data_IF_985909922409
#
_entry.id   IF_985909922409
#
_cell.length_a   1.000
_cell.length_b   1.000
_cell.length_c   1.000
_cell.angle_alpha   90.00
_cell.angle_beta   90.00
_cell.angle_gamma   90.00
#
_symmetry.space_group_name_H-M   'P 1'
#
loop_
_entity.id
_entity.type
_entity.pdbx_description
1 polymer ?
#
# COMPACT_ATOMS: atom_id res chain seq x y z
N UNK A 1 -14.86 -35.56 -16.79
CA UNK A 1 -14.24 -34.00 -17.19
C UNK A 1 -14.26 -33.49 -15.48
N UNK A 2 -13.28 -33.39 -15.10
CA UNK A 2 -13.29 -32.40 -13.75
C UNK A 2 -13.13 -30.95 -14.18
N UNK A 3 -13.94 -30.07 -13.90
CA UNK A 3 -14.03 -28.99 -13.98
C UNK A 3 -12.54 -28.43 -13.09
N UNK A 4 -12.25 -28.15 -13.42
CA UNK A 4 -10.99 -26.97 -11.91
C UNK A 4 -11.63 -25.81 -12.35
N UNK A 5 -12.42 -25.83 -10.95
CA UNK A 5 -12.53 -23.96 -11.01
C UNK A 5 -11.27 -23.33 -10.87
N UNK A 6 -11.11 -22.35 -11.75
CA UNK A 6 -9.95 -21.34 -11.83
C UNK A 6 -10.18 -20.30 -10.75
N UNK A 7 -9.67 -20.93 -9.68
CA UNK A 7 -9.69 -19.81 -8.60
C UNK A 7 -8.74 -18.59 -9.61
N UNK A 8 -9.61 -17.58 -9.54
CA UNK A 8 -8.40 -16.51 -9.93
C UNK A 8 -7.47 -15.83 -8.77
N UNK A 9 -6.52 -16.20 -8.67
CA UNK A 9 -5.51 -15.33 -7.48
C UNK A 9 -5.40 -13.87 -8.17
N UNK A 10 -5.83 -13.19 -8.26
CA UNK A 10 -5.73 -11.83 -7.60
C UNK A 10 -4.87 -12.00 -6.38
N UNK A 11 -3.42 -10.96 -6.79
CA UNK A 11 -2.62 -11.58 -5.29
C UNK A 11 -3.52 -11.41 -3.95
N UNK A 12 -2.80 -11.94 -2.99
CA UNK A 12 -3.60 -11.44 -1.64
C UNK A 12 -3.86 -10.17 -0.82
N UNK A 13 -3.31 -9.05 -1.65
CA UNK A 13 -4.00 -7.78 -1.29
C UNK A 13 -5.45 -7.20 -0.68
N UNK A 14 -6.12 -8.67 -0.71
CA UNK A 14 -7.25 -8.71 -0.13
C UNK A 14 -8.30 -9.47 1.16
N UNK A 15 -6.20 -9.96 1.73
CA UNK A 15 -7.24 -11.48 2.62
C UNK A 15 -6.70 -10.34 4.29
N UNK A 16 -6.95 -8.96 4.02
CA UNK A 16 -7.04 -7.89 5.27
C UNK A 16 -8.44 -8.11 4.87
N UNK A 17 -9.73 -8.74 5.73
CA UNK A 17 -11.39 -8.29 4.99
C UNK A 17 -11.42 -8.97 3.89
N UNK A 18 -11.83 -10.34 3.55
CA UNK A 18 -12.59 -10.32 2.45
C UNK A 18 -13.85 -9.88 2.36
N UNK A 19 -13.86 -8.64 1.70
CA UNK A 19 -15.33 -7.93 1.34
C UNK A 19 -15.92 -8.92 0.68
N UNK A 20 -16.96 -9.92 1.06
CA UNK A 20 -17.92 -10.16 0.14
C UNK A 20 -18.50 -9.44 -0.76
N UNK A 21 -17.65 -9.09 -1.98
CA UNK A 21 -18.45 -8.36 -2.71
C UNK A 21 -19.36 -8.46 -3.24
N UNK A 22 -20.60 -7.66 -2.93
CA UNK A 22 -22.15 -7.86 -3.83
C UNK A 22 -22.30 -8.00 -4.54
N UNK A 23 -22.19 -9.45 -5.51
CA UNK A 23 -22.47 -9.57 -7.00
C UNK A 23 -23.96 -9.00 -7.25
N UNK A 24 -23.86 -7.54 -8.03
CA UNK A 24 -24.74 -6.96 -8.35
C UNK A 24 -25.32 -7.49 -9.99
N UNK A 25 -24.59 -7.89 -10.90
CA UNK A 25 -24.60 -8.51 -12.24
C UNK A 25 -23.61 -9.75 -12.25
N UNK A 26 -24.34 -10.36 -12.76
CA UNK A 26 -23.62 -11.78 -13.47
C UNK A 26 -24.69 -12.16 -14.59
N UNK A 27 -24.82 -11.71 -15.66
CA UNK A 27 -25.08 -12.53 -17.37
C UNK A 27 -24.43 -12.44 -18.13
N UNK A 28 -24.62 -12.71 -19.08
CA UNK A 28 -23.87 -13.12 -20.50
C UNK A 28 -22.60 -13.18 -20.42
N UNK A 29 -21.58 -13.45 -19.70
CA UNK A 29 -20.47 -13.36 -20.01
C UNK A 29 -19.70 -11.81 -19.20
N UNK A 30 -21.21 -11.07 -18.24
CA UNK A 30 -20.43 -9.87 -18.38
C UNK A 30 -20.81 -9.99 -16.49
N UNK A 31 -19.51 -10.04 -15.59
CA UNK A 31 -19.74 -9.60 -14.39
C UNK A 31 -19.35 -7.65 -13.60
N UNK A 32 -20.26 -7.68 -12.84
CA UNK A 32 -20.02 -6.72 -11.64
C UNK A 32 -20.11 -6.39 -10.35
N UNK A 33 -19.12 -6.66 -9.62
CA UNK A 33 -19.20 -6.88 -7.72
C UNK A 33 -19.17 -5.63 -7.65
N UNK A 34 -19.97 -5.19 -6.40
CA UNK A 34 -20.06 -4.04 -5.62
C UNK A 34 -19.09 -4.12 -4.39
N UNK A 35 -18.61 -3.52 -3.85
CA UNK A 35 -17.37 -3.17 -2.49
C UNK A 35 -17.51 -2.43 -1.73
N UNK A 36 -17.09 -2.29 -0.56
CA UNK A 36 -17.13 -1.40 0.25
C UNK A 36 -16.93 -2.11 2.04
N UNK A 37 -16.47 -0.71 2.42
CA UNK A 37 -16.61 -0.69 3.89
C UNK A 37 -16.77 0.61 4.87
N UNK A 38 -17.53 0.84 5.46
CA UNK A 38 -17.79 1.77 7.38
C UNK A 38 -16.82 1.68 7.98
N UNK A 39 -15.91 2.69 8.34
CA UNK A 39 -15.38 2.69 9.50
C UNK A 39 -15.31 3.43 10.48
N UNK A 40 -16.22 3.03 11.01
CA UNK A 40 -16.21 3.82 12.46
C UNK A 40 -15.20 4.37 13.19
N UNK A 41 -14.34 4.90 13.43
CA UNK A 41 -12.88 4.86 13.64
C UNK A 41 -12.22 5.90 14.45
N UNK A 42 -11.61 5.89 15.65
CA UNK A 42 -11.34 6.66 16.74
C UNK A 42 -10.07 6.46 17.28
N UNK A 43 -8.91 7.39 16.98
CA UNK A 43 -7.78 7.54 17.49
C UNK A 43 -7.98 8.04 18.93
N UNK A 44 -6.88 7.62 19.68
CA UNK A 44 -7.00 8.50 21.01
C UNK A 44 -4.89 8.53 20.88
N UNK A 45 -4.60 9.66 21.84
CA UNK A 45 -3.09 10.22 21.04
C UNK A 45 -2.62 11.40 21.58
N UNK A 46 -1.66 11.88 22.57
CA UNK A 46 -1.47 12.72 22.88
C UNK A 46 -0.95 13.92 21.64
N UNK A 47 -0.61 13.02 20.56
CA UNK A 47 -1.08 13.90 19.13
C UNK A 47 -1.86 14.35 18.91
N UNK A 48 -2.05 16.10 18.73
CA UNK A 48 -3.44 16.61 18.83
C UNK A 48 -3.57 16.77 17.32
N UNK A 49 -2.68 16.03 15.88
CA UNK A 49 -2.65 15.88 14.56
C UNK A 49 -3.28 14.81 14.57
N UNK A 50 -3.01 13.25 15.66
CA UNK A 50 -3.57 11.97 15.03
C UNK A 50 -5.21 12.13 15.71
N UNK A 51 -4.88 12.48 16.99
CA UNK A 51 -5.60 12.16 17.75
C UNK A 51 -7.42 12.42 17.54
N UNK A 52 -8.64 11.63 17.72
CA UNK A 52 -9.95 12.21 17.47
C UNK A 52 -10.48 11.37 16.30
N UNK A 53 -11.68 12.02 16.13
CA UNK A 53 -12.19 10.91 15.00
C UNK A 53 -11.48 10.99 13.46
N UNK A 54 -11.52 9.32 12.98
CA UNK A 54 -10.93 9.16 12.14
C UNK A 54 -11.77 8.32 11.03
N UNK A 55 -12.97 8.60 11.33
CA UNK A 55 -14.32 7.44 10.47
C UNK A 55 -14.00 7.53 8.87
N UNK A 56 -14.26 6.90 8.46
CA UNK A 56 -14.01 7.04 7.17
C UNK A 56 -15.29 5.62 6.05
N UNK A 57 -15.49 6.11 5.01
CA UNK A 57 -15.96 5.34 4.03
C UNK A 57 -15.15 4.95 3.04
N UNK A 58 -15.60 3.38 2.57
CA UNK A 58 -14.66 3.11 1.06
C UNK A 58 -15.36 2.24 0.43
N UNK A 59 -15.68 2.90 -0.87
CA UNK A 59 -16.64 2.25 -1.35
C UNK A 59 -15.91 1.60 -3.43
N UNK A 60 -15.97 0.34 -3.66
CA UNK A 60 -15.93 0.37 -5.76
C UNK A 60 -16.44 -0.74 -6.00
N UNK A 61 -16.18 -1.09 -7.51
CA UNK A 61 -16.85 -1.85 -8.26
C UNK A 61 -15.49 -2.23 -8.56
N UNK A 62 -15.74 -3.80 -9.04
CA UNK A 62 -15.42 -4.87 -9.75
C UNK A 62 -15.80 -4.94 -10.96
N UNK A 63 -15.87 -5.22 -12.22
CA UNK A 63 -16.23 -5.67 -13.65
C UNK A 63 -15.58 -6.47 -14.81
N UNK A 64 -16.28 -7.37 -14.75
CA UNK A 64 -15.11 -8.41 -16.11
C UNK A 64 -16.25 -8.52 -16.76
N UNK A 65 -15.83 -8.73 -18.67
CA UNK A 65 -16.58 -9.32 -19.48
C UNK A 65 -15.85 -10.27 -20.34
N UNK A 66 -16.74 -10.88 -20.94
CA UNK A 66 -15.08 -12.01 -21.69
C UNK A 66 -15.94 -11.96 -22.77
N UNK A 67 -15.13 -11.30 -23.69
CA UNK A 67 -15.17 -11.56 -24.85
C UNK A 67 -14.79 -12.29 -26.06
N UNK A 68 -14.35 -13.42 -25.86
CA UNK A 68 -14.42 -14.71 -26.16
C UNK A 68 -13.45 -15.68 -25.31
N UNK A 69 -13.43 -17.47 -25.79
CA UNK A 69 -12.88 -17.94 -24.54
C UNK A 69 -11.73 -17.61 -24.13
N UNK A 70 -10.78 -17.12 -24.64
CA UNK A 70 -9.27 -16.91 -24.38
C UNK A 70 -8.92 -15.31 -23.82
N UNK A 71 -10.19 -14.36 -23.60
CA UNK A 71 -10.04 -12.95 -23.72
C UNK A 71 -10.73 -12.25 -22.80
N UNK A 72 -10.99 -11.71 -21.50
CA UNK A 72 -11.42 -11.05 -20.24
C UNK A 72 -11.12 -9.95 -20.40
N UNK A 73 -12.19 -8.96 -20.60
CA UNK A 73 -11.89 -7.49 -20.52
C UNK A 73 -12.15 -7.73 -18.52
N UNK A 74 -11.74 -6.07 -17.71
CA UNK A 74 -11.41 -6.33 -16.93
C UNK A 74 -11.61 -4.91 -16.27
N UNK A 75 -11.98 -4.35 -15.05
CA UNK A 75 -11.77 -2.97 -14.52
C UNK A 75 -11.98 -2.86 -12.94
N UNK A 76 -11.31 -1.88 -12.57
CA UNK A 76 -11.90 -1.67 -10.74
C UNK A 76 -11.38 -0.21 -10.76
N UNK A 77 -12.33 0.39 -9.73
CA UNK A 77 -12.49 1.44 -8.99
C UNK A 77 -12.78 1.44 -7.65
N UNK A 78 -12.16 2.14 -7.37
CA UNK A 78 -12.30 2.19 -5.82
C UNK A 78 -11.79 4.11 -5.12
N UNK A 79 -12.88 4.50 -4.20
CA UNK A 79 -12.90 5.76 -3.43
C UNK A 79 -12.99 5.37 -2.09
N UNK A 80 -12.42 6.68 -1.95
CA UNK A 80 -11.94 6.93 -0.12
C UNK A 80 -12.83 8.42 -0.17
N UNK A 81 -14.23 8.12 1.61
CA UNK A 81 -14.42 9.55 1.58
C UNK A 81 -14.26 9.94 3.06
N UNK A 82 -13.60 10.98 3.63
CA UNK A 82 -13.56 10.93 5.17
C UNK A 82 -15.06 11.38 5.35
N UNK A 83 -15.25 10.71 6.48
CA UNK A 83 -16.65 11.13 7.28
C UNK A 83 -16.72 12.17 8.50
N UNK A 84 -15.16 12.38 9.10
CA UNK A 84 -14.97 13.21 10.36
C UNK A 84 -14.81 14.90 10.10
N UNK A 85 -15.03 15.22 9.08
CA UNK A 85 -15.41 16.64 8.89
C UNK A 85 -16.46 17.54 8.54
N UNK A 86 -16.87 18.55 8.75
CA UNK A 86 -18.31 19.23 9.17
C UNK A 86 -18.89 19.37 7.71
N UNK A 87 -19.84 19.62 7.66
CA UNK A 87 -21.06 19.01 6.43
C UNK A 87 -20.52 20.30 5.39
N UNK A 88 -19.97 21.12 5.46
CA UNK A 88 -19.31 22.94 5.54
C UNK A 88 -18.13 22.43 4.32
N UNK A 89 -17.58 21.72 5.27
CA UNK A 89 -16.13 21.29 4.61
C UNK A 89 -16.25 20.35 3.48
N UNK A 90 -15.70 20.20 1.92
CA UNK A 90 -15.23 19.73 0.94
C UNK A 90 -14.84 18.52 0.95
N UNK A 91 -14.44 17.75 2.65
CA UNK A 91 -13.80 16.60 2.22
C UNK A 91 -13.02 16.35 1.86
N UNK A 92 -11.96 15.68 2.66
CA UNK A 92 -11.23 14.64 1.89
C UNK A 92 -11.50 13.48 1.33
N UNK A 93 -11.33 13.31 0.12
CA UNK A 93 -11.72 12.46 -1.14
C UNK A 93 -10.86 12.38 -2.31
N UNK A 94 -10.45 10.97 -1.90
CA UNK A 94 -9.81 10.46 -3.39
C UNK A 94 -9.82 9.00 -3.67
N UNK A 95 -9.43 9.04 -5.47
CA UNK A 95 -9.54 7.58 -6.15
C UNK A 95 -8.54 6.96 -5.49
N UNK A 96 -8.46 5.97 -4.94
CA UNK A 96 -7.54 4.78 -4.61
C UNK A 96 -7.17 4.25 -5.40
N UNK A 97 -8.07 3.28 -6.59
CA UNK A 97 -7.70 2.40 -7.60
C UNK A 97 -8.22 3.08 -8.60
N UNK A 98 -7.96 3.20 -9.83
CA UNK A 98 -9.03 2.90 -11.45
C UNK A 98 -7.93 2.56 -12.36
N UNK A 99 -8.25 1.32 -12.89
CA UNK A 99 -7.37 0.98 -13.96
C UNK A 99 -8.33 -0.11 -14.69
N UNK A 100 -8.36 -0.23 -16.00
CA UNK A 100 -8.63 -1.30 -16.98
C UNK A 100 -7.90 -2.30 -17.40
N UNK A 101 -8.47 -3.53 -18.17
CA UNK A 101 -7.10 -4.26 -18.67
C UNK A 101 -7.55 -5.46 -19.15
N UNK A 102 -7.05 -6.39 -19.37
CA UNK A 102 -6.93 -7.55 -20.59
C UNK A 102 -6.64 -8.74 -19.34
N UNK A 103 -6.89 -10.01 -19.61
CA UNK A 103 -6.27 -11.38 -19.59
C UNK A 103 -6.75 -11.92 -20.66
N UNK A 104 -5.92 -12.81 -20.86
CA UNK A 104 -5.44 -13.67 -21.86
C UNK A 104 -5.20 -14.97 -21.63
N UNK A 105 -6.16 -16.06 -21.20
CA UNK A 105 -5.98 -17.35 -20.84
C UNK A 105 -4.30 -17.44 -19.61
N UNK A 106 -3.74 -18.25 -20.23
CA UNK A 106 -2.59 -18.53 -19.01
C UNK A 106 -1.18 -17.51 -19.33
N UNK A 107 -1.89 -16.71 -21.04
CA UNK A 107 -0.50 -15.99 -20.92
C UNK A 107 -0.40 -14.50 -20.09
N UNK A 108 -1.55 -14.28 -19.25
CA UNK A 108 -1.61 -13.40 -17.90
C UNK A 108 -2.33 -12.51 -18.31
N UNK A 109 -1.86 -11.24 -17.46
CA UNK A 109 -3.38 -9.91 -17.77
C UNK A 109 -2.08 -8.93 -17.99
N UNK A 110 -2.93 -7.50 -18.71
CA UNK A 110 -2.15 -6.44 -18.34
C UNK A 110 -3.42 -5.22 -18.41
N UNK A 111 -2.85 -4.00 -17.55
CA UNK A 111 -3.62 -3.47 -17.31
C UNK A 111 -3.05 -1.79 -17.15
N UNK A 112 -3.65 -0.54 -17.42
CA UNK A 112 -3.34 0.51 -17.49
C UNK A 112 -4.18 1.37 -16.70
N UNK A 113 -3.25 2.24 -15.44
CA UNK A 113 -4.55 3.34 -14.50
C UNK A 113 -3.72 3.54 -13.12
N UNK A 114 -4.81 3.99 -12.08
CA UNK A 114 -4.02 3.46 -11.27
C UNK A 114 -4.27 2.48 -10.44
N UNK A 115 -2.67 2.27 -10.07
CA UNK A 115 -3.37 0.52 -9.03
C UNK A 115 -1.87 0.53 -8.32
N UNK A 116 -1.91 -0.86 -7.50
CA UNK A 116 -0.07 -0.81 -6.75
C UNK A 116 0.53 -1.16 -7.88
N UNK A 117 2.07 -0.24 -7.11
CA UNK A 117 3.07 -0.60 -7.71
C UNK A 117 3.41 -1.84 -7.26
N UNK A 118 4.64 -2.69 -8.32
CA UNK A 118 4.97 -3.88 -7.77
C UNK A 118 5.63 -3.95 -6.76
N UNK A 119 6.07 -2.93 -6.20
CA UNK A 119 7.21 -3.42 -4.68
C UNK A 119 5.41 -3.88 -3.41
N UNK A 120 4.67 -3.24 -3.59
CA UNK A 120 3.96 -3.72 -2.81
C UNK A 120 2.88 -5.16 -2.77
N UNK A 121 3.36 -5.98 -3.84
CA UNK A 121 2.88 -7.42 -4.11
C UNK A 121 3.94 -7.73 -2.78
N UNK A 122 5.02 -7.57 -2.63
CA UNK A 122 5.96 -8.12 -1.32
C UNK A 122 5.59 -7.23 -0.06
N UNK A 123 5.15 -5.96 0.27
CA UNK A 123 5.26 -4.94 1.18
C UNK A 123 3.39 -5.99 2.00
N UNK A 124 2.34 -5.84 0.93
CA UNK A 124 1.26 -6.26 1.34
C UNK A 124 1.31 -7.14 1.89
N UNK A 125 2.46 -8.35 2.61
CA UNK A 125 2.32 -9.39 3.32
C UNK A 125 2.57 -9.07 5.14
N UNK A 126 3.00 -7.80 4.88
CA UNK A 126 2.96 -7.49 6.57
C UNK A 126 1.81 -5.96 6.49
N UNK A 127 1.50 -5.53 5.62
CA UNK A 127 0.27 -4.43 5.66
C UNK A 127 -0.65 -5.72 5.93
N UNK A 128 -1.13 -5.87 7.32
CA UNK A 128 -2.16 -6.76 7.71
C UNK A 128 -2.53 -6.50 9.02
N UNK A 129 -2.27 -5.45 9.79
CA UNK A 129 -3.64 -5.07 10.63
C UNK A 129 -4.46 -4.35 10.74
N UNK A 130 -5.23 -4.25 11.34
CA UNK A 130 -6.63 -3.35 11.13
C UNK A 130 -6.07 -1.96 10.77
N UNK A 131 -5.25 -1.29 11.46
CA UNK A 131 -5.20 -0.06 11.15
C UNK A 131 -4.08 0.57 10.97
N UNK A 132 -2.90 0.11 11.91
CA UNK A 132 -1.42 0.61 11.27
C UNK A 132 -0.85 -0.63 10.67
N UNK A 133 0.44 -0.39 10.62
CA UNK A 133 1.46 -1.54 9.43
C UNK A 133 1.56 -0.74 8.11
N UNK A 134 2.67 -1.51 7.39
CA UNK A 134 3.02 -1.43 5.98
C UNK A 134 2.78 0.22 5.88
N UNK A 135 3.96 0.78 6.53
CA UNK A 135 4.04 2.39 6.42
C UNK A 135 5.50 2.63 6.32
N UNK A 136 6.26 1.47 7.06
CA UNK A 136 7.94 1.69 6.99
C UNK A 136 8.56 2.53 5.57
N UNK A 137 8.08 2.50 4.09
CA UNK A 137 8.75 3.04 3.22
C UNK A 137 7.45 3.23 1.89
N UNK A 138 6.53 2.43 2.05
CA UNK A 138 4.97 2.32 1.03
C UNK A 138 3.98 3.61 1.09
N UNK A 139 4.18 4.40 0.44
CA UNK A 139 3.53 5.55 0.37
C UNK A 139 2.66 5.65 -0.99
N UNK A 140 1.71 6.12 -1.38
CA UNK A 140 0.60 7.11 -2.13
C UNK A 140 1.25 7.72 -2.99
N UNK A 141 1.45 7.61 -4.44
CA UNK A 141 1.42 8.32 -4.94
C UNK A 141 3.45 8.76 -5.11
N UNK A 142 3.87 7.60 -4.51
CA UNK A 142 5.24 8.34 -4.31
C UNK A 142 6.03 6.71 -5.23
N UNK A 143 6.87 6.89 -6.61
CA UNK A 143 6.94 5.86 -7.59
C UNK A 143 6.28 4.77 -7.43
N UNK A 144 6.83 3.54 -8.04
CA UNK A 144 5.60 2.10 -7.64
C UNK A 144 6.08 1.58 -6.15
N UNK A 145 5.98 1.99 -5.47
CA UNK A 145 5.88 1.57 -4.01
C UNK A 145 4.43 1.46 -3.17
N UNK A 146 3.46 2.00 -3.42
CA UNK A 146 2.29 1.84 -3.43
C UNK A 146 1.56 1.99 -4.30
N UNK A 147 -0.18 2.64 -3.79
CA UNK A 147 -0.82 3.24 -5.14
C UNK A 147 -0.33 4.22 -5.94
N UNK A 148 -0.19 4.13 -7.61
CA UNK A 148 0.67 5.01 -8.23
C UNK A 148 -0.61 5.02 -9.24
N UNK A 149 -0.85 6.10 -10.17
CA UNK A 149 -1.38 6.63 -10.84
C UNK A 149 0.11 6.27 -12.51
N UNK A 150 -0.86 6.11 -13.56
CA UNK A 150 0.22 5.93 -14.69
C UNK A 150 1.16 4.53 -14.78
N UNK A 151 0.56 3.65 -14.51
CA UNK A 151 1.47 2.45 -14.20
C UNK A 151 0.43 1.36 -15.35
N UNK A 152 1.58 1.14 -16.18
CA UNK A 152 1.38 -0.12 -17.05
C UNK A 152 1.99 -1.46 -16.30
N UNK A 153 0.69 -2.48 -16.12
CA UNK A 153 1.20 -3.66 -15.10
C UNK A 153 0.90 -4.92 -16.01
N UNK A 154 2.15 -5.76 -16.45
CA UNK A 154 1.93 -7.28 -17.07
C UNK A 154 2.27 -8.07 -15.65
N UNK A 155 1.16 -9.30 -15.86
CA UNK A 155 1.07 -10.17 -14.57
C UNK A 155 0.83 -11.60 -15.13
N UNK A 156 0.93 -12.12 -14.57
CA UNK A 156 1.65 -14.12 -15.01
C UNK A 156 1.52 -14.62 -13.76
N UNK A 157 0.65 -15.45 -13.90
CA UNK A 157 0.14 -16.38 -12.24
C UNK A 157 1.31 -18.01 -12.96
N UNK A 158 1.51 -18.82 -11.88
CA UNK A 158 1.98 -19.85 -12.59
C UNK A 158 3.21 -20.10 -13.48
N UNK A 159 3.79 -18.47 -13.88
CA UNK A 159 4.85 -18.72 -14.86
C UNK A 159 4.38 -19.37 -15.97
N UNK A 160 2.80 -18.88 -16.78
CA UNK A 160 2.70 -19.08 -17.99
C UNK A 160 1.94 -20.85 -18.03
N UNK A 161 1.53 -21.15 -17.09
CA UNK A 161 0.64 -22.72 -16.39
C UNK A 161 2.20 -23.67 -16.26
N UNK A 162 3.29 -23.35 -16.17
CA UNK A 162 4.69 -23.85 -16.43
C UNK A 162 5.31 -24.51 -14.98
N UNK A 163 4.99 -23.47 -14.44
CA UNK A 163 5.90 -23.19 -12.76
C UNK A 163 4.78 -22.90 -11.55
N UNK A 164 4.14 -24.40 -10.54
CA UNK A 164 2.58 -23.72 -9.88
C UNK A 164 3.17 -22.73 -9.09
N UNK A 165 2.49 -21.32 -8.76
CA UNK A 165 3.62 -21.20 -7.43
C UNK A 165 3.96 -19.90 -7.79
N UNK A 166 4.71 -20.27 -8.82
CA UNK A 166 5.72 -18.93 -9.34
C UNK A 166 5.06 -18.23 -10.32
N UNK A 167 4.63 -16.50 -9.60
CA UNK A 167 4.07 -15.36 -10.04
C UNK A 167 5.32 -14.01 -10.45
N UNK A 168 5.08 -13.40 -11.75
CA UNK A 168 5.98 -12.55 -12.08
C UNK A 168 4.40 -11.37 -12.28
N UNK A 169 5.20 -10.49 -11.84
CA UNK A 169 5.08 -8.74 -12.56
C UNK A 169 5.99 -8.26 -13.60
N UNK A 170 5.45 -7.57 -14.53
CA UNK A 170 6.48 -6.48 -14.66
C UNK A 170 5.50 -5.02 -15.05
N UNK A 171 5.90 -3.97 -14.29
CA UNK A 171 5.66 -2.53 -14.58
C UNK A 171 6.02 -1.78 -14.94
N UNK A 172 5.96 -0.76 -15.51
CA UNK A 172 6.02 0.59 -16.70
C UNK A 172 5.30 1.72 -15.56
N UNK A 173 5.85 2.67 -15.00
CA UNK A 173 5.31 4.00 -14.65
C UNK A 173 5.87 5.19 -15.78
N UNK A 174 4.66 6.03 -16.01
CA UNK A 174 4.81 6.83 -17.09
C UNK A 174 5.31 8.43 -15.81
N UNK A 175 5.67 9.26 -16.54
CA UNK A 175 6.37 10.39 -15.54
C UNK A 175 5.18 11.55 -15.24
N UNK A 176 5.28 11.83 -13.78
CA UNK A 176 3.83 12.71 -13.53
C UNK A 176 4.84 13.89 -12.42
N UNK A 177 4.72 15.12 -13.08
CA UNK A 177 5.45 16.17 -12.90
C UNK A 177 4.40 17.64 -12.64
N UNK A 178 4.73 18.53 -11.81
CA UNK A 178 3.80 19.48 -11.73
C UNK A 178 4.50 20.46 -12.42
N UNK A 179 4.93 20.73 -13.13
CA UNK A 179 5.34 21.91 -13.99
C UNK A 179 4.89 21.94 -15.25
N UNK A 180 4.48 23.02 -15.90
CA UNK A 180 3.44 23.53 -16.77
C UNK A 180 4.37 22.55 -18.03
N UNK A 181 3.70 22.38 -19.05
CA UNK A 181 4.57 21.69 -20.44
C UNK A 181 4.92 20.12 -19.94
N UNK A 182 5.19 19.69 -18.41
CA UNK A 182 5.98 18.39 -18.56
C UNK A 182 4.93 17.25 -18.65
N UNK A 183 5.57 15.91 -18.58
CA UNK A 183 3.92 14.75 -18.73
C UNK A 183 3.54 15.34 -17.44
N UNK A 184 2.14 14.05 -17.52
CA UNK A 184 1.43 14.20 -16.20
C UNK A 184 0.75 15.37 -15.54
N UNK A 185 0.61 16.85 -16.17
CA UNK A 185 0.20 17.82 -15.77
C UNK A 185 -0.64 18.55 -15.51
N UNK A 186 -1.68 18.04 -16.70
CA UNK A 186 -2.79 18.07 -17.50
C UNK A 186 -3.73 17.93 -16.17
N UNK A 187 -3.75 16.74 -15.70
CA UNK A 187 -4.45 16.35 -14.91
C UNK A 187 -4.79 16.47 -13.73
N UNK A 188 -3.14 16.83 -13.07
CA UNK A 188 -2.79 17.20 -11.77
C UNK A 188 -3.42 18.33 -10.86
N UNK A 189 -4.07 17.67 -10.25
CA UNK A 189 -3.76 18.48 -8.91
C UNK A 189 -2.37 18.67 -8.62
N UNK A 190 -1.73 19.81 -7.48
CA UNK A 190 -0.47 20.27 -7.31
C UNK A 190 0.29 19.30 -6.99
N UNK A 191 1.43 18.54 -7.43
CA UNK A 191 2.41 17.31 -7.26
C UNK A 191 3.19 18.37 -7.04
N UNK A 192 3.76 17.92 -5.58
CA UNK A 192 5.08 18.41 -5.22
C UNK A 192 6.24 17.41 -4.81
N UNK A 193 7.09 18.13 -4.55
CA UNK A 193 8.85 16.70 -4.87
C UNK A 193 7.96 15.85 -3.94
N UNK A 194 7.54 15.72 -3.52
CA UNK A 194 7.29 13.95 -2.41
C UNK A 194 6.34 13.34 -3.29
N UNK A 195 5.09 13.51 -4.16
CA UNK A 195 4.55 12.83 -5.06
C UNK A 195 4.95 13.30 -6.82
N UNK A 196 5.68 13.69 -7.05
CA UNK A 196 6.00 13.52 -8.34
C UNK A 196 7.21 12.35 -8.69
N UNK A 197 6.72 11.63 -9.56
CA UNK A 197 7.85 10.93 -10.28
C UNK A 197 8.34 11.44 -12.19
N UNK A 198 9.57 10.43 -12.50
CA UNK A 198 9.99 10.74 -13.47
C UNK A 198 9.85 9.01 -14.28
N UNK A 199 9.62 8.61 -15.73
CA UNK A 199 9.62 7.61 -16.16
C UNK A 199 10.14 5.94 -15.26
N UNK A 200 9.50 5.27 -15.06
CA UNK A 200 10.01 4.06 -14.29
C UNK A 200 9.90 2.97 -15.11
N UNK A 201 10.38 1.82 -14.16
CA UNK A 201 10.43 0.55 -14.63
C UNK A 201 10.51 -0.57 -13.08
N UNK A 202 9.76 -1.62 -12.93
CA UNK A 202 9.68 -2.54 -12.04
C UNK A 202 8.89 -3.91 -12.44
N UNK A 203 9.73 -4.42 -11.21
CA UNK A 203 10.02 -6.29 -11.71
C UNK A 203 9.26 -7.02 -10.27
N UNK A 204 8.90 -7.65 -10.16
CA UNK A 204 7.93 -8.55 -8.66
C UNK A 204 8.19 -9.92 -9.53
N UNK A 205 8.44 -10.87 -8.27
CA UNK A 205 8.40 -12.38 -8.14
C UNK A 205 7.83 -12.70 -6.82
N UNK A 206 7.06 -13.66 -6.79
CA UNK A 206 6.14 -14.44 -5.35
C UNK A 206 6.38 -15.74 -5.37
N UNK A 207 6.99 -16.56 -5.14
CA UNK A 207 6.78 -18.40 -4.93
C UNK A 207 6.19 -18.82 -3.79
N UNK A 208 4.96 -19.47 -4.32
CA UNK A 208 4.09 -20.20 -3.37
C UNK A 208 5.19 -21.42 -3.41
N UNK A 209 5.59 -21.91 -2.31
CA UNK A 209 6.25 -23.10 -1.65
C UNK A 209 5.03 -24.00 -1.42
N UNK A 210 3.96 -23.91 -1.17
CA UNK A 210 2.63 -24.73 -1.45
C UNK A 210 2.69 -24.65 0.85
N UNK A 211 2.27 -25.49 1.39
CA UNK A 211 1.84 -25.80 3.38
C UNK A 211 1.88 -24.39 3.47
N UNK A 212 1.30 -23.08 3.05
CA UNK A 212 1.21 -21.76 3.42
C UNK A 212 2.85 -20.98 3.60
N UNK A 213 3.48 -21.57 2.91
CA UNK A 213 5.22 -20.87 2.64
C UNK A 213 4.98 -20.05 1.54
N UNK A 214 5.45 -19.21 1.72
CA UNK A 214 5.80 -18.55 0.37
C UNK A 214 7.04 -17.51 0.11
N UNK A 215 7.82 -16.96 -0.55
CA UNK A 215 8.65 -15.76 -0.89
C UNK A 215 8.53 -15.09 -1.86
N UNK A 216 8.99 -14.20 -1.40
CA UNK A 216 8.91 -13.27 -2.51
C UNK A 216 9.91 -11.97 -2.80
N UNK A 217 10.41 -11.08 -3.98
CA UNK A 217 11.39 -10.32 -4.26
C UNK A 217 10.62 -9.31 -5.15
N UNK A 218 11.20 -7.74 -5.04
CA UNK A 218 10.46 -6.89 -5.87
C UNK A 218 11.54 -6.20 -6.37
N UNK A 219 11.86 -5.30 -7.31
CA UNK A 219 13.06 -3.77 -7.18
C UNK A 219 12.11 -3.50 -8.35
N UNK A 220 12.70 -1.58 -8.35
CA UNK A 220 11.79 -0.71 -9.08
C UNK A 220 13.06 0.30 -9.48
N UNK A 221 12.90 0.94 -10.50
CA UNK A 221 14.08 1.86 -10.87
C UNK A 221 13.34 3.49 -11.51
N UNK A 222 13.49 4.14 -11.05
CA UNK A 222 12.51 5.60 -11.88
C UNK A 222 13.53 6.38 -11.94
N UNK A 223 13.52 7.45 -12.99
CA UNK A 223 14.09 8.94 -12.86
C UNK A 223 12.97 9.83 -11.91
N UNK A 224 13.50 10.20 -11.67
CA UNK A 224 13.52 11.99 -10.76
C UNK A 224 13.10 12.94 -11.77
N UNK A 225 12.56 13.50 -11.23
CA UNK A 225 12.01 14.73 -11.91
C UNK A 225 13.15 15.82 -11.75
N UNK A 226 13.76 16.84 -12.46
CA UNK A 226 14.47 17.92 -12.21
C UNK A 226 13.69 18.93 -11.44
N UNK A 227 12.96 19.25 -10.66
CA UNK A 227 11.99 19.53 -9.34
C UNK A 227 12.57 18.49 -8.08
N UNK A 228 12.88 17.58 -8.19
CA UNK A 228 13.43 16.15 -7.19
C UNK A 228 14.49 16.39 -7.14
N UNK A 229 15.46 16.83 -8.30
CA UNK A 229 17.12 16.61 -8.41
C UNK A 229 17.24 17.99 -7.64
N UNK A 230 16.70 18.99 -8.03
CA UNK A 230 17.63 20.35 -7.44
C UNK A 230 16.47 21.00 -6.47
N UNK A 231 15.53 20.35 -5.68
CA UNK A 231 14.84 20.46 -4.52
C UNK A 231 15.13 20.08 -3.50
N UNK A 232 15.21 18.75 -3.72
CA UNK A 232 14.71 18.40 -2.68
C UNK A 232 16.41 18.01 -1.31
N UNK A 233 16.36 17.09 -0.69
CA UNK A 233 17.29 16.93 0.36
C UNK A 233 18.08 15.81 -0.15
N UNK A 234 17.67 14.83 -0.65
CA UNK A 234 18.15 14.12 -1.67
C UNK A 234 19.30 13.97 -2.91
N UNK A 235 20.10 13.57 -2.85
CA UNK A 235 21.32 13.87 -4.01
C UNK A 235 20.58 12.52 -5.15
N UNK A 236 21.05 12.84 -6.56
CA UNK A 236 21.36 11.66 -7.57
C UNK A 236 19.99 12.21 -8.39
N UNK A 237 19.83 11.42 -9.46
CA UNK A 237 19.25 11.55 -10.81
C UNK A 237 17.97 10.09 -10.77
N UNK A 238 18.44 9.06 -9.95
CA UNK A 238 17.58 7.76 -9.56
C UNK A 238 16.90 7.53 -8.39
N UNK A 239 15.12 7.39 -8.72
CA UNK A 239 14.94 6.72 -6.93
C UNK A 239 15.13 5.06 -7.46
N UNK A 240 15.43 4.34 -6.56
CA UNK A 240 15.30 3.09 -6.69
C UNK A 240 15.31 2.22 -5.50
N UNK A 241 14.44 1.24 -5.54
CA UNK A 241 13.99 0.67 -4.18
C UNK A 241 14.28 -0.98 -5.03
N UNK A 242 14.47 -2.07 -3.39
CA UNK A 242 14.33 -3.41 -3.85
C UNK A 242 13.50 -4.30 -2.28
N UNK A 243 12.77 -5.09 -2.12
CA UNK A 243 12.68 -5.03 -1.23
C UNK A 243 12.61 -6.49 -1.17
N UNK A 244 12.72 -7.75 -0.15
CA UNK A 244 12.20 -9.29 -0.29
C UNK A 244 11.44 -10.00 1.09
N UNK A 245 10.60 -10.48 1.05
CA UNK A 245 9.73 -11.00 2.07
C UNK A 245 9.72 -12.42 2.15
N UNK A 246 9.45 -12.79 3.57
CA UNK A 246 9.00 -14.79 3.74
C UNK A 246 7.57 -14.42 4.18
N UNK A 247 6.56 -15.31 3.90
CA UNK A 247 4.98 -15.31 4.45
C UNK A 247 4.56 -16.69 4.75
N UNK A 248 3.95 -17.30 5.76
CA UNK A 248 3.41 -18.18 5.87
C UNK A 248 2.11 -17.44 6.26
N UNK A 249 1.23 -18.62 5.77
CA UNK A 249 -0.45 -18.52 5.78
C UNK A 249 -1.05 -19.75 5.72
N UNK A 250 -0.74 -20.51 6.92
CA UNK A 250 -1.79 -21.84 7.40
C UNK A 250 -2.25 -22.22 8.92
N UNK A 251 -3.00 -23.42 9.01
CA UNK A 251 -2.99 -23.26 10.01
C UNK A 251 -3.93 -22.12 11.24
N UNK A 252 -4.78 -20.92 10.51
CA UNK A 252 -4.92 -20.13 11.68
C UNK A 252 -3.97 -19.17 11.72
N UNK A 253 -2.63 -19.40 11.76
CA UNK A 253 -1.27 -18.55 11.49
C UNK A 253 -1.60 -17.95 10.49
N UNK A 254 -0.78 -16.67 10.82
CA UNK A 254 -0.18 -15.57 9.59
C UNK A 254 1.09 -15.38 10.38
N UNK A 255 2.15 -15.39 9.65
CA UNK A 255 3.42 -14.07 9.81
C UNK A 255 3.84 -13.91 8.66
N UNK A 256 4.42 -12.86 8.46
CA UNK A 256 4.92 -12.11 7.25
C UNK A 256 6.30 -11.27 7.90
N UNK A 257 7.47 -11.43 7.25
CA UNK A 257 8.79 -10.25 7.33
C UNK A 257 8.72 -9.57 6.10
N UNK A 258 9.57 -8.42 6.16
CA UNK A 258 10.16 -8.15 4.50
C UNK A 258 11.56 -6.81 5.59
N UNK A 259 12.10 -7.51 4.47
CA UNK A 259 13.09 -6.27 4.43
C UNK A 259 13.48 -5.32 3.03
N UNK A 260 13.92 -3.98 2.88
CA UNK A 260 14.00 -3.62 2.50
C UNK A 260 14.73 -2.31 2.05
N UNK A 261 15.01 -1.91 1.11
CA UNK A 261 16.34 -0.36 0.98
C UNK A 261 15.78 0.09 -0.06
N UNK A 262 15.50 1.70 -0.42
CA UNK A 262 15.28 2.26 -1.20
C UNK A 262 15.92 3.38 -1.14
N UNK A 263 16.28 4.55 -2.13
CA UNK A 263 17.67 5.50 -2.12
C UNK A 263 16.67 6.88 -2.72
N UNK A 264 16.51 7.50 -2.19
CA UNK A 264 16.50 9.48 -2.94
C UNK A 264 14.81 9.04 -3.64
N UNK A 265 14.39 8.52 -2.73
CA UNK A 265 12.25 8.61 -3.08
C UNK A 265 11.40 8.69 -1.76
N UNK A 266 11.75 7.72 -0.67
CA UNK A 266 11.30 8.21 0.74
C UNK A 266 11.00 9.36 1.31
N UNK A 267 9.91 10.55 1.46
CA UNK A 267 9.78 11.07 2.26
C UNK A 267 9.99 11.15 3.89
N UNK A 268 10.03 11.89 4.48
CA UNK A 268 10.40 12.49 5.69
C UNK A 268 9.76 13.51 6.34
N UNK A 269 9.49 13.36 7.81
CA UNK A 269 8.70 14.80 8.21
C UNK A 269 7.75 15.06 7.68
N UNK A 270 6.85 16.50 8.48
CA UNK A 270 5.16 16.05 9.08
C UNK A 270 4.98 17.75 7.69
N UNK A 271 4.11 17.80 7.63
CA UNK A 271 3.47 19.34 6.27
C UNK A 271 3.76 20.33 6.89
N UNK A 272 4.76 21.17 7.49
CA UNK A 272 4.45 22.26 8.13
C UNK A 272 6.17 23.14 7.30
N UNK A 273 6.45 23.13 6.31
CA UNK A 273 7.60 23.62 5.95
C UNK A 273 8.80 22.99 5.02
N UNK A 274 8.73 21.69 5.19
CA UNK A 274 9.54 20.29 5.10
C UNK A 274 9.02 19.65 3.89
N UNK A 275 8.00 20.56 2.95
CA UNK A 275 7.73 19.86 1.49
C UNK A 275 9.28 19.15 0.79
N UNK A 276 10.42 19.31 0.71
CA UNK A 276 11.11 18.85 -0.11
C UNK A 276 12.14 17.82 0.68
N UNK A 277 11.83 17.12 2.11
CA UNK A 277 12.77 16.44 2.92
C UNK A 277 12.55 14.62 1.83
N UNK A 278 13.31 14.22 1.46
CA UNK A 278 13.25 13.22 0.96
C UNK A 278 15.23 12.36 1.47
N UNK A 279 15.00 10.82 2.06
CA UNK A 279 15.72 10.24 2.37
C UNK A 279 16.95 10.09 1.48
N UNK A 280 17.71 9.95 1.72
CA UNK A 280 19.17 9.36 0.24
C UNK A 280 19.08 7.46 0.52
N UNK A 281 18.80 7.41 1.33
CA UNK A 281 18.70 5.51 1.48
C UNK A 281 17.70 5.95 3.08
N UNK A 282 16.91 4.58 3.17
CA UNK A 282 16.12 4.13 3.92
C UNK A 282 16.30 2.79 4.25
N UNK A 283 16.50 2.27 5.35
CA UNK A 283 16.62 0.55 5.03
C UNK A 283 14.96 -0.02 6.47
N UNK A 284 14.44 -0.59 5.59
CA UNK A 284 13.07 -0.53 6.24
C UNK A 284 13.06 -2.47 6.44
N UNK A 285 12.48 -2.49 7.76
CA UNK A 285 12.02 -3.74 8.62
C UNK A 285 10.70 -3.81 8.70
N UNK A 286 9.42 -4.74 8.52
CA UNK A 286 8.52 -5.01 9.13
C UNK A 286 8.44 -6.78 9.47
N UNK A 287 7.84 -6.69 10.52
CA UNK A 287 7.51 -8.35 11.10
C UNK A 287 6.33 -8.55 11.78
N UNK A 288 5.10 -9.22 10.75
CA UNK A 288 3.43 -9.17 11.69
C UNK A 288 3.51 -10.52 11.76
N UNK A 289 2.63 -10.73 12.97
CA UNK A 289 2.02 -11.88 13.83
C UNK A 289 0.65 -12.24 13.76
N UNK A 290 -0.28 -12.96 13.23
CA UNK A 290 -1.56 -13.07 13.53
C UNK A 290 -2.03 -14.59 13.64
N UNK A 291 -3.24 -14.86 14.72
CA UNK A 291 -4.06 -15.74 14.63
C UNK A 291 -5.54 -15.84 14.87
N UNK A 292 -5.78 -16.46 14.29
CA UNK A 292 -7.45 -16.48 13.63
C UNK A 292 -8.13 -17.74 14.83
N UNK A 293 -8.68 -17.74 16.12
CA UNK A 293 -9.79 -18.22 16.70
C UNK A 293 -10.83 -18.34 15.89
N UNK A 294 -11.13 -19.94 16.07
CA UNK A 294 -12.41 -20.29 15.75
C UNK A 294 -14.07 -19.61 16.16
N UNK A 295 -13.69 -18.86 16.89
CA UNK A 295 -14.46 -18.46 17.54
C UNK A 295 -14.75 -16.54 17.12
N UNK A 296 -14.11 -16.38 16.19
CA UNK A 296 -13.61 -14.82 15.57
C UNK A 296 -12.82 -14.35 15.88
N UNK A 297 -12.28 -13.94 17.25
CA UNK A 297 -10.57 -13.05 17.70
C UNK A 297 -9.78 -13.57 17.16
N UNK A 298 -9.34 -12.37 16.55
CA UNK A 298 -7.87 -12.57 15.77
C UNK A 298 -6.83 -11.57 16.56
N UNK A 299 -5.94 -11.63 17.56
CA UNK A 299 -4.98 -11.10 18.38
C UNK A 299 -3.96 -10.75 16.81
N UNK A 300 -3.04 -9.75 17.15
CA UNK A 300 -2.21 -8.90 16.28
C UNK A 300 -0.60 -8.57 17.01
N UNK A 301 0.32 -8.54 16.15
CA UNK A 301 1.64 -7.97 17.15
C UNK A 301 2.09 -7.65 15.82
N UNK A 302 3.25 -6.60 15.74
CA UNK A 302 3.75 -6.27 14.73
C UNK A 302 4.92 -5.45 15.38
N UNK A 303 5.80 -4.81 14.00
CA UNK A 303 7.29 -4.61 14.45
C UNK A 303 7.86 -3.88 13.15
N UNK A 304 7.36 -2.47 13.09
CA UNK A 304 8.11 -1.56 12.06
C UNK A 304 9.34 -0.86 12.10
N UNK A 305 10.15 -0.47 11.54
CA UNK A 305 11.32 0.19 11.24
C UNK A 305 11.29 0.65 10.34
N UNK A 306 11.63 1.90 10.03
CA UNK A 306 12.29 2.76 8.13
C UNK A 306 13.90 3.68 9.41
N UNK A 307 14.52 3.00 8.91
CA UNK A 307 16.03 4.03 9.15
C UNK A 307 15.89 4.83 8.31
N UNK A 308 16.23 6.09 8.06
CA UNK A 308 16.77 7.04 7.30
C UNK A 308 18.44 7.27 7.22
N UNK A 309 19.66 7.54 6.47
CA UNK A 309 20.93 7.33 6.47
C UNK A 309 20.84 8.32 5.45
N UNK A 310 22.16 9.26 5.76
CA UNK A 310 22.24 10.97 5.30
C UNK A 310 21.44 11.97 5.48
N UNK A 311 20.40 11.67 6.25
CA UNK A 311 19.40 13.10 6.13
C UNK A 311 19.78 14.22 6.00
N UNK A 312 19.17 15.50 6.05
CA UNK A 312 18.71 16.80 5.27
C UNK A 312 20.27 17.07 4.54
N UNK A 313 20.46 18.29 4.60
CA UNK A 313 21.34 19.12 3.03
C UNK A 313 23.01 18.17 3.16
N UNK A 314 23.58 17.61 2.49
CA UNK A 314 24.39 17.13 2.70
C UNK A 314 24.69 16.09 3.83
N UNK A 315 23.58 15.53 4.13
CA UNK A 315 23.74 14.44 5.04
C UNK A 315 23.76 15.02 6.23
N UNK A 316 23.40 16.75 7.05
CA UNK A 316 23.52 17.51 8.14
C UNK A 316 22.95 16.41 9.20
N UNK A 317 21.78 16.13 8.72
CA UNK A 317 20.78 14.95 10.36
C UNK A 317 21.39 14.14 10.78
N UNK A 318 22.61 13.54 9.46
CA UNK A 318 22.92 12.31 10.18
C UNK A 318 21.99 11.02 9.73
N UNK A 319 21.81 9.61 10.48
CA UNK A 319 21.27 8.53 10.43
C UNK A 319 20.14 9.04 11.56
N UNK A 320 19.05 8.65 11.11
CA UNK A 320 17.73 8.59 12.30
C UNK A 320 17.02 8.01 11.51
N UNK A 321 16.08 7.18 13.06
CA UNK A 321 15.29 6.20 12.57
C UNK A 321 13.39 7.55 12.32
N UNK A 322 12.95 6.91 11.03
CA UNK A 322 11.68 7.94 10.48
C UNK A 322 10.44 7.12 10.79
N UNK A 323 10.13 6.17 10.97
CA UNK A 323 9.22 5.34 11.62
C UNK A 323 9.46 4.17 12.49
N UNK A 324 9.61 4.04 13.97
CA UNK A 324 9.83 2.81 14.57
C UNK A 324 8.54 2.61 15.56
N UNK A 325 7.70 1.73 15.42
CA UNK A 325 6.75 1.53 16.26
C UNK A 325 6.54 -0.11 16.27
N UNK A 326 6.33 -0.58 17.74
CA UNK A 326 5.19 -2.10 17.78
C UNK A 326 3.69 -1.81 17.97
N UNK A 327 3.49 -2.55 17.44
CA UNK A 327 1.50 -2.52 17.43
C UNK A 327 1.14 -4.16 18.05
N UNK A 328 0.13 -3.81 19.16
CA UNK A 328 -0.42 -5.12 19.44
C UNK A 328 -1.84 -5.03 19.42
N UNK A 329 -2.53 -5.49 19.09
CA UNK A 329 -4.18 -5.62 18.50
C UNK A 329 -5.20 -6.87 18.65
N UNK A 330 -6.21 -6.45 18.26
CA UNK A 330 -6.88 -7.55 18.00
C UNK A 330 -8.18 -7.15 17.34
N UNK A 331 -8.97 -8.53 16.64
CA UNK A 331 -10.20 -7.72 15.40
C UNK A 331 -10.84 -9.09 16.78
N UNK A 332 -12.04 -8.54 16.57
CA UNK A 332 -13.05 -9.49 16.62
C UNK A 332 -14.55 -9.67 15.43
N UNK A 333 -14.18 -10.55 15.12
CA UNK A 333 -15.48 -10.54 13.73
C UNK A 333 -16.63 -11.27 14.33
N UNK A 334 -17.52 -10.56 14.15
CA UNK A 334 -19.07 -10.98 14.46
C UNK A 334 -20.04 -12.00 13.56
N UNK A 335 -19.28 -11.47 12.71
CA UNK A 335 -19.56 -12.76 11.20
C UNK A 335 -18.65 -12.06 9.85
N UNK A 336 -18.67 -12.43 8.75
CA UNK A 336 -17.94 -11.60 7.71
C UNK A 336 -18.23 -10.80 7.39
N UNK A 337 -19.16 -9.99 7.37
CA UNK A 337 -19.39 -8.13 6.89
C UNK A 337 -19.59 -7.18 8.16
N UNK A 338 -19.01 -7.98 9.58
CA UNK A 338 -19.31 -7.03 10.63
C UNK A 338 -18.19 -7.52 12.29
N UNK A 339 -17.09 -6.55 12.03
CA UNK A 339 -15.71 -6.71 13.14
C UNK A 339 -16.05 -5.56 13.71
N UNK A 340 -15.05 -5.55 15.15
CA UNK A 340 -14.15 -4.51 15.70
C UNK A 340 -13.11 -4.72 16.11
N UNK A 341 -12.81 -3.58 16.41
CA UNK A 341 -10.89 -3.97 16.11
C UNK A 341 -10.30 -2.91 17.68
N UNK A 342 -9.49 -3.63 18.22
CA UNK A 342 -8.58 -2.56 18.90
C UNK A 342 -6.87 -2.52 18.46
N UNK A 343 -6.27 -0.99 18.14
CA UNK A 343 -4.90 -1.78 17.63
C UNK A 343 -4.24 -0.65 18.48
N UNK A 344 -2.99 -0.81 18.90
CA UNK A 344 -1.82 0.40 20.14
C UNK A 344 -0.72 -0.24 19.10
N UNK A 345 -0.78 1.39 18.83
CA UNK A 345 0.79 1.53 18.18
C UNK A 345 1.59 2.20 18.78
N UNK A 346 2.85 1.57 19.97
CA UNK A 346 3.64 1.98 20.33
C UNK A 346 4.85 2.58 20.30
N UNK A 347 4.85 3.76 20.17
CA UNK A 347 6.06 4.47 18.98
C UNK A 347 7.19 4.07 20.17
N UNK A 348 8.24 3.85 19.49
CA UNK A 348 9.51 3.91 19.68
C UNK A 348 11.17 4.70 19.29
N UNK A 349 10.34 5.89 18.72
CA UNK A 349 11.26 7.29 18.65
C UNK A 349 12.05 7.90 19.49
N UNK A 350 12.66 8.52 20.04
CA UNK A 350 13.13 8.96 21.21
C UNK A 350 12.46 11.11 21.07
N UNK A 351 11.66 10.73 21.93
CA UNK A 351 10.99 11.72 22.16
C UNK A 351 12.10 13.85 22.93
N UNK A 352 13.23 12.99 22.75
CA UNK A 352 13.95 14.13 23.55
C UNK A 352 14.96 14.39 22.42
N UNK A 353 15.16 13.33 21.33
CA UNK A 353 15.79 13.93 19.73
C UNK A 353 15.16 14.99 19.15
N UNK A 354 15.46 16.58 19.14
CA UNK A 354 15.36 17.37 18.72
C UNK A 354 14.96 17.18 17.15
N UNK A 355 15.87 16.03 16.28
CA UNK A 355 15.02 15.95 14.89
C UNK A 355 14.18 15.27 14.93
N UNK A 356 12.99 15.00 15.50
CA UNK A 356 11.85 14.58 15.95
C UNK A 356 10.46 15.96 15.99
N UNK A 357 11.02 17.35 16.61
CA UNK A 357 10.36 18.28 17.00
C UNK A 357 9.75 18.92 15.97
N UNK A 358 8.70 19.40 16.32
CA UNK A 358 7.73 20.37 15.79
C UNK A 358 8.50 21.24 14.52
N UNK A 359 9.54 22.28 15.11
CA UNK A 359 10.31 23.15 14.60
C UNK A 359 11.36 22.93 13.45
N UNK A 360 11.49 20.95 13.13
CA UNK A 360 12.27 20.71 12.69
C UNK A 360 12.30 19.93 11.89
N UNK A 361 11.52 18.54 12.01
CA UNK A 361 10.76 17.59 10.65
C UNK A 361 9.23 17.26 11.60
N UNK A 362 8.50 17.90 12.13
CA UNK A 362 7.66 17.21 12.69
C UNK A 362 7.06 15.94 12.62
N UNK A 363 7.90 14.83 13.46
CA UNK A 363 7.49 13.30 13.43
C UNK A 363 7.07 13.24 14.66
N UNK A 364 5.58 12.75 14.96
CA UNK A 364 5.36 12.39 15.95
C UNK A 364 6.00 11.30 16.72
N UNK A 365 6.20 11.41 17.84
CA UNK A 365 6.95 10.28 18.60
C UNK A 365 5.78 9.84 20.01
N UNK A 366 4.76 10.80 19.75
CA UNK A 366 3.63 9.88 21.06
C UNK A 366 2.86 8.48 20.41
N UNK A 367 2.51 7.66 21.22
CA UNK A 367 1.87 6.21 21.07
C UNK A 367 -0.03 6.78 20.79
N UNK A 368 -0.21 5.61 19.80
CA UNK A 368 -1.57 5.93 19.45
C UNK A 368 -2.35 4.73 19.22
N UNK A 369 -3.30 4.78 20.20
CA UNK A 369 -4.89 3.59 20.37
C UNK A 369 -5.52 4.06 19.29
N UNK A 370 -6.15 3.00 18.45
CA UNK A 370 -7.17 3.14 17.68
C UNK A 370 -8.16 2.01 17.90
N UNK A 371 -9.06 2.92 17.51
CA UNK A 371 -10.79 1.77 18.23
C UNK A 371 -11.72 2.14 16.99
N UNK A 372 -11.90 0.88 16.28
CA UNK A 372 -12.79 0.76 14.95
C UNK A 372 -13.56 -0.02 15.23
N UNK A 373 -14.75 0.15 14.89
CA UNK A 373 -15.96 -0.79 14.28
C UNK A 373 -16.07 -0.68 12.58
N UNK A 374 -15.87 -2.02 11.56
CA UNK A 374 -16.00 -1.94 10.78
C UNK A 374 -17.60 -2.71 10.23
N UNK A 375 -18.25 -2.13 8.99
CA UNK A 375 -19.28 -3.02 8.86
C UNK A 375 -18.70 -2.97 7.08
N UNK A 376 -18.84 -4.29 6.48
CA UNK A 376 -18.73 -4.51 4.74
C UNK A 376 -19.23 -4.83 4.09
N UNK A 377 -18.97 -5.08 2.73
CA UNK A 377 -20.40 -5.59 1.97
C UNK A 377 -19.49 -5.77 0.21
#
# INVERSE_FOLDING_TARGET
MNRKVLALVIPALLAAGAAHAAEVYNKDGNKLDLYGKVDGLHYFSDDANSDGDQTYMRMGFKGETQVNDMITGYGQWEYQVQANGTEGDKGDSWTRLAFAGIKVGDYGSFDYGRNYGVMYDVEGWTDMLPEFGGDSYTKADNFMTGRANGVATYRNTDFFGLVDGLNVALQYQGANESQNGQEGTNNSGDRNVKNSNGDGFGISSTYDLGMGVSFGAAYTSSDRTNQQVNHSTAGGDKADAWTAGLKYDANNIYLATMYSETRNMTPYGGSDGHDNTIANKTQNFEVTAQYQFDFGLRPEVSFLMSKGKDLGVNGSDGDKDLVKYASVGATYYFNKNFSTYVDYKINLLDEDDSFYNKDHNDISTDDTVALGMVYQF
#
